data_IF_713350605680
#
_entry.id   IF_713350605680
#
_cell.length_a   1.000
_cell.length_b   1.000
_cell.length_c   1.000
_cell.angle_alpha   90.00
_cell.angle_beta   90.00
_cell.angle_gamma   90.00
#
_symmetry.space_group_name_H-M   'P 1'
#
loop_
_entity.id
_entity.type
_entity.pdbx_description
1 polymer ?
#
# COMPACT_ATOMS: atom_id res chain seq x y z
N UNK A 1 -48.21 11.43 45.56
CA UNK A 1 -47.34 12.06 44.44
C UNK A 1 -46.25 11.36 43.82
N UNK A 2 -46.92 10.82 42.75
CA UNK A 2 -46.87 10.95 40.98
C UNK A 2 -45.57 10.78 40.94
N UNK A 3 -44.73 9.30 40.62
CA UNK A 3 -45.15 8.77 39.57
C UNK A 3 -45.00 9.71 38.31
N UNK A 4 -43.56 9.19 37.45
CA UNK A 4 -43.56 9.12 35.88
C UNK A 4 -41.69 8.89 36.01
N UNK A 5 -41.59 7.51 35.78
CA UNK A 5 -41.28 6.98 34.71
C UNK A 5 -40.23 7.60 33.75
N UNK A 6 -38.77 6.89 33.04
CA UNK A 6 -38.73 6.29 32.01
C UNK A 6 -38.40 7.73 31.27
N UNK A 7 -37.21 7.87 30.13
CA UNK A 7 -36.48 7.76 28.90
C UNK A 7 -35.30 6.91 28.86
N UNK A 8 -35.55 5.53 29.06
CA UNK A 8 -34.69 4.65 28.75
C UNK A 8 -34.70 4.45 27.22
N UNK A 9 -33.55 4.85 26.33
CA UNK A 9 -32.95 4.46 24.73
C UNK A 9 -31.71 4.30 25.21
N UNK A 10 -30.94 3.00 24.26
CA UNK A 10 -31.28 2.20 23.03
C UNK A 10 -29.98 2.49 23.16
N UNK A 11 -29.17 1.49 22.89
CA UNK A 11 -28.18 0.97 22.12
C UNK A 11 -26.80 0.50 23.13
N UNK A 12 -27.15 -0.58 23.68
CA UNK A 12 -25.66 -1.28 24.44
C UNK A 12 -24.49 -1.09 23.44
N UNK A 13 -23.61 -0.60 24.16
CA UNK A 13 -22.69 0.30 23.41
C UNK A 13 -21.36 -0.91 23.52
N UNK A 14 -21.36 -1.81 22.53
CA UNK A 14 -20.55 -2.74 22.22
C UNK A 14 -19.05 -2.22 21.96
N UNK A 15 -18.46 -1.22 22.12
CA UNK A 15 -17.20 -0.60 21.47
C UNK A 15 -17.10 0.33 23.35
N UNK A 16 -15.69 0.25 23.99
CA UNK A 16 -15.19 1.18 25.04
C UNK A 16 -13.92 1.95 24.17
N UNK A 17 -13.68 3.23 24.94
CA UNK A 17 -12.45 3.88 24.44
C UNK A 17 -11.47 3.74 25.14
N UNK A 18 -10.25 3.34 24.36
CA UNK A 18 -9.05 3.05 24.72
C UNK A 18 -8.32 4.25 24.13
N UNK A 19 -7.66 4.96 25.55
CA UNK A 19 -6.59 6.30 25.39
C UNK A 19 -5.08 5.73 24.61
N UNK A 20 -4.89 5.72 23.41
CA UNK A 20 -3.92 5.25 22.59
C UNK A 20 -2.57 6.29 22.91
N UNK A 21 -1.46 6.08 23.53
CA UNK A 21 0.00 6.87 23.02
C UNK A 21 1.01 6.50 22.57
N UNK A 22 1.44 6.93 21.34
CA UNK A 22 2.70 6.42 20.65
C UNK A 22 4.21 5.87 21.82
N UNK A 23 4.63 5.05 21.92
CA UNK A 23 5.81 4.83 22.75
C UNK A 23 6.69 6.11 21.85
N UNK A 24 6.96 6.64 20.65
CA UNK A 24 8.44 7.09 20.23
C UNK A 24 7.60 8.27 20.39
N UNK A 25 6.80 9.42 19.40
CA UNK A 25 6.85 10.66 19.75
C UNK A 25 5.50 11.12 20.78
N UNK A 26 4.45 10.27 21.22
CA UNK A 26 3.82 10.58 22.46
C UNK A 26 2.34 11.47 22.10
N UNK A 27 2.23 11.13 20.75
CA UNK A 27 1.01 11.19 20.15
C UNK A 27 -0.02 10.65 20.97
N UNK A 28 -1.14 11.08 21.35
CA UNK A 28 -2.42 10.61 21.77
C UNK A 28 -3.70 10.49 20.95
N UNK A 29 -4.29 9.49 20.84
CA UNK A 29 -5.62 9.27 20.34
C UNK A 29 -6.28 8.04 21.42
N UNK A 30 -7.73 8.63 20.72
CA UNK A 30 -8.88 7.76 21.56
C UNK A 30 -9.49 6.84 20.68
N UNK A 31 -9.56 5.41 20.60
CA UNK A 31 -9.78 4.19 19.82
C UNK A 31 -11.27 3.71 20.69
N UNK A 32 -11.73 3.65 19.83
CA UNK A 32 -12.81 2.80 19.77
C UNK A 32 -12.55 1.35 19.76
N UNK A 33 -12.87 0.56 20.89
CA UNK A 33 -12.75 -0.98 20.41
C UNK A 33 -13.80 -1.71 21.14
N UNK A 34 -13.93 -3.24 20.59
CA UNK A 34 -14.94 -3.72 20.72
C UNK A 34 -14.75 -4.93 22.04
N UNK A 35 -15.73 -4.15 23.21
CA UNK A 35 -15.74 -5.11 24.47
C UNK A 35 -15.41 -6.86 23.67
N UNK A 36 -15.89 -7.01 23.54
CA UNK A 36 -15.70 -8.58 23.16
C UNK A 36 -14.67 -9.13 22.47
N UNK A 37 -14.08 -8.11 21.47
CA UNK A 37 -12.85 -8.59 21.82
C UNK A 37 -11.63 -8.80 22.94
N UNK A 38 -11.66 -7.58 23.68
CA UNK A 38 -10.38 -7.42 24.78
C UNK A 38 -11.09 -8.74 25.87
N UNK A 39 -12.54 -8.92 25.67
CA UNK A 39 -12.84 -10.07 26.76
C UNK A 39 -12.19 -11.35 26.50
N UNK A 40 -12.26 -11.71 24.97
CA UNK A 40 -11.37 -13.12 24.32
C UNK A 40 -10.22 -13.10 24.89
N UNK A 41 -9.37 -12.15 25.32
CA UNK A 41 -7.92 -12.70 25.66
C UNK A 41 -7.80 -13.14 27.46
N UNK A 42 -7.52 -13.55 27.66
CA UNK A 42 -7.56 -14.58 29.16
C UNK A 42 -6.58 -13.39 29.72
N UNK A 43 -5.92 -12.51 29.40
CA UNK A 43 -5.12 -11.33 30.27
C UNK A 43 -4.84 -10.10 29.47
N UNK A 44 -4.32 -10.15 28.62
CA UNK A 44 -3.74 -8.59 27.41
C UNK A 44 -4.55 -8.83 26.23
N UNK A 45 -5.15 -8.02 25.58
CA UNK A 45 -5.27 -7.70 24.02
C UNK A 45 -4.23 -6.87 23.63
N UNK A 46 -3.87 -7.93 22.27
CA UNK A 46 -2.82 -6.97 21.58
C UNK A 46 -3.57 -6.33 20.51
N UNK A 47 -3.90 -4.79 20.44
CA UNK A 47 -4.00 -4.34 19.17
C UNK A 47 -2.48 -3.96 17.97
N UNK A 48 -3.12 -3.88 17.21
CA UNK A 48 -2.07 -3.56 15.99
C UNK A 48 -2.21 -1.80 15.95
N UNK A 49 -1.36 -0.95 15.71
CA UNK A 49 -1.87 0.44 15.58
C UNK A 49 -0.68 0.46 14.75
N UNK A 50 -1.32 0.69 13.20
CA UNK A 50 -0.61 0.95 11.88
C UNK A 50 -0.35 2.88 11.63
N UNK A 51 1.30 3.05 11.03
CA UNK A 51 1.71 4.20 10.88
C UNK A 51 0.26 4.73 10.11
N UNK A 52 0.16 6.19 10.10
CA UNK A 52 -1.35 7.01 10.27
C UNK A 52 -2.17 7.04 10.83
N UNK A 53 -2.67 6.16 11.55
CA UNK A 53 -3.21 6.10 12.38
C UNK A 53 -3.72 6.65 13.60
N UNK A 54 -2.34 6.97 14.23
CA UNK A 54 -2.70 7.79 15.62
C UNK A 54 -1.22 8.67 14.88
N UNK A 55 -0.22 8.01 14.35
CA UNK A 55 1.15 9.04 14.32
C UNK A 55 1.63 8.36 12.73
N UNK A 56 3.16 9.26 12.34
CA UNK A 56 3.53 8.13 11.39
C UNK A 56 4.33 6.79 11.75
N UNK A 57 4.46 6.53 13.14
CA UNK A 57 5.41 5.29 13.88
C UNK A 57 3.94 4.25 14.28
N UNK A 58 4.06 3.10 13.54
CA UNK A 58 3.23 1.54 14.04
C UNK A 58 4.22 1.03 15.63
N UNK A 59 3.24 1.06 15.90
CA UNK A 59 3.54 -0.22 17.33
C UNK A 59 1.90 -0.85 17.58
N UNK A 60 2.18 -1.93 18.55
CA UNK A 60 1.40 -2.88 18.93
C UNK A 60 1.04 -2.09 20.61
N UNK A 61 -0.04 -1.74 21.21
CA UNK A 61 -0.76 -1.95 22.36
C UNK A 61 -1.12 -2.85 23.16
N UNK A 62 -1.15 -2.80 24.27
CA UNK A 62 -1.37 -4.20 24.90
C UNK A 62 -2.49 -3.84 26.08
N UNK A 63 -3.54 -4.11 25.56
CA UNK A 63 -4.67 -3.47 26.54
C UNK A 63 -5.35 -4.61 27.69
N UNK A 64 -5.92 -4.47 28.77
CA UNK A 64 -6.64 -5.43 29.80
C UNK A 64 -7.85 -5.35 29.51
N UNK A 65 -8.81 -6.13 30.72
CA UNK A 65 -9.75 -6.18 30.20
C UNK A 65 -10.50 -5.18 31.31
N UNK A 66 -9.80 -4.11 31.79
CA UNK A 66 -10.52 -2.70 32.31
C UNK A 66 -10.28 -1.77 31.16
N UNK A 67 -9.92 -1.75 30.06
CA UNK A 67 -9.16 -0.86 28.53
C UNK A 67 -8.11 -0.08 29.05
N UNK A 68 -7.88 -0.62 29.47
CA UNK A 68 -6.00 0.37 30.24
C UNK A 68 -4.91 -0.66 29.53
N UNK A 69 -4.67 0.32 28.80
CA UNK A 69 -2.60 -0.17 28.03
C UNK A 69 -2.04 -0.12 29.15
N UNK A 70 -1.95 -1.57 28.94
CA UNK A 70 -0.62 -1.86 30.06
C UNK A 70 0.92 -1.75 29.20
N UNK A 71 1.15 -1.75 28.20
CA UNK A 71 2.11 -1.33 27.19
C UNK A 71 1.80 -1.34 25.87
N UNK A 72 3.42 -1.07 25.62
CA UNK A 72 3.95 -0.68 23.94
C UNK A 72 4.81 -1.93 23.67
N UNK A 73 4.98 -2.30 21.89
CA UNK A 73 5.77 -3.01 21.30
C UNK A 73 5.95 -2.24 20.18
N UNK A 74 7.17 -1.78 19.94
CA UNK A 74 7.57 -1.20 18.40
C UNK A 74 8.02 -2.23 17.43
N UNK A 75 7.20 -1.85 16.46
CA UNK A 75 7.25 -2.73 15.31
C UNK A 75 8.82 -2.52 14.29
N UNK A 76 9.46 -3.61 14.72
CA UNK A 76 10.81 -3.52 14.14
C UNK A 76 10.72 -3.43 12.67
N UNK A 77 9.43 -3.99 11.84
CA UNK A 77 9.95 -4.18 10.51
C UNK A 77 8.18 -4.26 10.10
N UNK A 78 7.88 -3.32 9.26
CA UNK A 78 6.49 -3.70 8.37
C UNK A 78 5.74 -3.62 7.01
N UNK A 79 5.49 -4.50 6.76
CA UNK A 79 5.23 -4.43 5.34
C UNK A 79 4.38 -3.33 4.42
N UNK A 80 3.36 -2.35 5.40
CA UNK A 80 2.75 -1.55 4.59
C UNK A 80 3.88 -0.33 4.48
N UNK A 81 5.18 -0.24 4.66
CA UNK A 81 5.73 0.82 3.90
C UNK A 81 6.43 0.07 2.90
N UNK A 82 6.00 -0.86 2.14
CA UNK A 82 7.01 -1.45 1.30
C UNK A 82 5.56 -1.36 -0.67
N UNK A 83 4.63 -1.16 -0.22
CA UNK A 83 3.22 -1.02 -1.20
C UNK A 83 2.71 0.89 -1.18
N UNK A 84 2.90 1.10 -2.38
CA UNK A 84 2.24 2.54 -2.84
C UNK A 84 1.11 2.04 -3.63
N UNK A 85 -0.03 2.96 -3.24
CA UNK A 85 -1.38 2.60 -4.15
C UNK A 85 -1.88 4.23 -4.39
N UNK A 86 -2.59 4.47 -5.41
CA UNK A 86 -2.34 5.74 -6.48
C UNK A 86 -2.93 6.76 -5.21
N UNK A 87 -3.92 6.52 -4.38
CA UNK A 87 -4.51 7.37 -3.23
C UNK A 87 -3.58 7.91 -2.56
N UNK A 88 -2.38 6.86 -1.45
CA UNK A 88 -1.36 7.45 -0.74
C UNK A 88 -0.52 7.92 -1.29
N UNK A 89 -0.16 8.45 -2.83
CA UNK A 89 0.91 9.45 -3.25
C UNK A 89 0.71 10.52 -3.08
N UNK A 90 -0.82 10.69 -3.89
CA UNK A 90 -1.25 12.39 -3.56
C UNK A 90 -1.05 12.98 -1.74
N UNK A 91 -0.81 12.13 -0.85
CA UNK A 91 -1.04 12.40 0.37
C UNK A 91 0.72 13.05 0.71
N UNK A 92 1.69 11.98 0.29
CA UNK A 92 3.00 12.01 0.15
C UNK A 92 3.79 13.32 -0.70
N UNK A 93 3.23 13.59 -2.13
CA UNK A 93 3.56 14.74 -2.88
C UNK A 93 3.32 16.34 -2.25
N UNK A 94 2.16 16.02 -1.19
CA UNK A 94 1.85 17.35 -0.91
C UNK A 94 1.09 18.50 -2.25
N UNK A 95 0.46 17.74 -3.47
CA UNK A 95 -0.77 18.23 -3.92
C UNK A 95 -1.30 18.41 -3.88
N UNK A 96 -2.23 19.40 -3.33
CA UNK A 96 -3.55 20.16 -3.51
C UNK A 96 -4.16 20.76 -4.57
N UNK A 97 -4.94 19.59 -5.07
CA UNK A 97 -6.30 19.42 -5.37
C UNK A 97 -6.17 20.25 -6.91
N UNK A 98 -6.08 19.36 -8.12
CA UNK A 98 -6.17 20.02 -9.49
C UNK A 98 -7.22 19.00 -9.78
N UNK A 99 -8.50 19.13 -9.30
CA UNK A 99 -9.46 18.13 -9.75
C UNK A 99 -10.08 17.90 -11.15
N UNK A 100 -8.63 16.89 -11.24
CA UNK A 100 -8.99 15.50 -12.94
C UNK A 100 -9.52 14.70 -11.83
N UNK A 101 -10.85 14.56 -12.72
CA UNK A 101 -11.39 13.63 -12.44
C UNK A 101 -10.83 12.14 -12.64
N UNK A 102 -10.05 11.85 -11.87
CA UNK A 102 -8.82 10.54 -11.27
C UNK A 102 -9.66 9.57 -11.33
N UNK A 103 -10.72 8.69 -12.08
CA UNK A 103 -11.19 7.32 -11.27
C UNK A 103 -9.71 6.73 -10.55
N UNK A 104 -10.36 6.76 -9.79
CA UNK A 104 -9.52 5.11 -8.88
C UNK A 104 -8.83 3.98 -9.13
N UNK A 105 -7.94 4.13 -10.37
CA UNK A 105 -7.78 2.68 -11.18
C UNK A 105 -7.41 1.70 -10.21
N UNK A 106 -6.93 2.06 -8.94
CA UNK A 106 -6.61 0.90 -8.10
C UNK A 106 -8.22 0.08 -7.62
N UNK A 107 -9.06 0.94 -7.74
CA UNK A 107 -10.58 0.43 -6.72
C UNK A 107 -11.21 -0.31 -7.87
N UNK A 108 -10.88 -0.41 -9.26
CA UNK A 108 -11.36 -1.56 -10.02
C UNK A 108 -11.05 -3.53 -9.84
N UNK A 109 -11.96 -4.45 -9.96
CA UNK A 109 -11.85 -5.46 -9.58
C UNK A 109 -10.55 -6.07 -10.58
N UNK A 110 -10.78 -5.53 -11.89
CA UNK A 110 -9.63 -5.95 -12.61
C UNK A 110 -8.05 -5.83 -12.55
N UNK A 111 -7.92 -4.25 -11.90
CA UNK A 111 -6.54 -3.99 -11.63
C UNK A 111 -6.40 -4.41 -10.10
N UNK A 112 -7.47 -4.87 -8.43
CA UNK A 112 -6.82 -5.67 -8.01
C UNK A 112 -6.77 -6.64 -7.94
N UNK A 113 -7.57 -8.02 -9.14
CA UNK A 113 -6.25 -8.83 -9.48
C UNK A 113 -5.58 -8.39 -10.32
N UNK A 114 -4.83 -7.29 -11.08
CA UNK A 114 -3.72 -7.18 -11.63
C UNK A 114 -2.73 -6.92 -10.54
N UNK A 115 -2.61 -6.36 -9.42
CA UNK A 115 -1.90 -5.92 -8.40
C UNK A 115 -1.85 -7.29 -7.48
N UNK A 116 -2.55 -8.43 -7.45
CA UNK A 116 -2.70 -9.75 -6.85
C UNK A 116 -1.88 -10.12 -7.88
N UNK A 117 -1.41 -10.58 -9.46
CA UNK A 117 -0.50 -10.58 -9.57
C UNK A 117 0.68 -10.23 -9.89
N UNK A 118 0.86 -8.94 -9.68
CA UNK A 118 2.52 -8.61 -9.02
C UNK A 118 2.91 -8.72 -7.94
N UNK A 119 1.63 -9.04 -6.70
CA UNK A 119 2.48 -9.52 -5.36
C UNK A 119 2.79 -10.45 -5.46
N UNK A 120 2.17 -11.41 -6.04
CA UNK A 120 2.24 -12.66 -6.10
C UNK A 120 3.67 -13.36 -6.85
N UNK A 121 4.21 -12.29 -7.66
CA UNK A 121 5.34 -12.32 -8.48
C UNK A 121 6.32 -12.00 -7.69
N UNK A 122 6.57 -10.87 -6.82
CA UNK A 122 7.66 -10.92 -6.24
C UNK A 122 8.43 -11.75 -5.05
N UNK A 123 9.27 -12.24 -5.31
CA UNK A 123 10.39 -12.82 -4.36
C UNK A 123 11.50 -12.19 -4.02
N UNK A 124 12.09 -12.73 -2.58
CA UNK A 124 13.55 -12.29 -2.71
C UNK A 124 14.25 -12.29 -3.31
N UNK A 125 14.46 -13.59 -4.14
CA UNK A 125 15.61 -14.25 -5.04
C UNK A 125 15.76 -13.42 -6.66
N UNK A 126 14.62 -13.04 -7.44
CA UNK A 126 14.81 -13.03 -8.51
C UNK A 126 13.63 -11.64 -8.81
N UNK A 127 12.81 -11.47 -8.76
CA UNK A 127 11.81 -10.53 -8.71
C UNK A 127 12.02 -9.83 -7.14
N UNK A 128 12.49 -8.62 -7.18
CA UNK A 128 12.57 -7.84 -5.89
C UNK A 128 11.55 -6.96 -5.72
N UNK A 129 10.30 -6.60 -6.87
CA UNK A 129 9.59 -5.40 -6.65
C UNK A 129 9.05 -5.45 -8.10
N UNK A 130 7.30 -5.14 -8.08
CA UNK A 130 6.72 -4.55 -9.41
C UNK A 130 5.87 -3.53 -9.09
N UNK A 131 5.50 -2.60 -10.56
CA UNK A 131 4.37 -1.20 -10.00
C UNK A 131 4.00 -1.05 -11.74
N UNK A 132 3.16 -0.09 -11.64
CA UNK A 132 2.11 -0.06 -12.57
C UNK A 132 2.37 1.39 -12.54
N UNK A 133 2.61 2.07 -13.54
CA UNK A 133 2.54 3.38 -13.85
C UNK A 133 1.70 4.03 -14.76
N UNK A 134 1.16 5.57 -14.45
CA UNK A 134 -0.07 5.49 -16.28
C UNK A 134 0.99 5.86 -17.11
N UNK A 135 0.87 6.49 -18.72
CA UNK A 135 1.47 7.07 -19.55
C UNK A 135 2.05 8.79 -19.08
N UNK A 136 1.32 9.12 -17.72
CA UNK A 136 2.72 10.31 -17.50
C UNK A 136 3.87 10.19 -16.27
N UNK A 137 3.65 8.64 -15.79
CA UNK A 137 4.47 8.62 -14.63
C UNK A 137 4.20 8.45 -13.28
N UNK A 138 2.67 8.91 -13.15
CA UNK A 138 1.98 8.68 -11.79
C UNK A 138 2.01 7.36 -11.78
N UNK A 139 2.03 6.89 -10.72
CA UNK A 139 2.31 5.71 -9.80
C UNK A 139 1.14 4.84 -9.38
N UNK A 140 0.19 4.22 -9.82
CA UNK A 140 -1.12 3.86 -9.55
C UNK A 140 -0.49 2.17 -8.82
N UNK A 141 0.27 1.66 -8.89
CA UNK A 141 0.57 0.80 -7.93
C UNK A 141 2.21 0.41 -7.86
N UNK A 142 2.91 0.50 -6.74
CA UNK A 142 3.87 0.23 -6.50
C UNK A 142 4.45 -0.67 -5.07
N UNK A 143 5.43 -2.07 -5.64
CA UNK A 143 6.10 -2.53 -4.55
C UNK A 143 7.94 -2.25 -4.37
N UNK A 144 7.97 -1.27 -5.48
CA UNK A 144 9.39 -0.97 -5.72
C UNK A 144 10.57 -0.20 -4.75
N UNK A 145 11.78 -0.48 -4.08
CA UNK A 145 12.06 0.67 -3.44
C UNK A 145 12.20 1.61 -3.50
N UNK A 146 12.21 2.25 -3.03
CA UNK A 146 11.75 4.17 -2.75
C UNK A 146 12.78 5.17 -3.53
N UNK A 147 13.86 4.63 -3.43
CA UNK A 147 15.07 5.27 -4.50
C UNK A 147 14.93 4.39 -6.15
N UNK A 148 14.00 3.45 -6.37
CA UNK A 148 14.01 2.80 -7.45
C UNK A 148 12.65 3.61 -8.24
N UNK A 149 11.61 3.74 -7.31
CA UNK A 149 10.23 4.14 -7.35
C UNK A 149 10.71 5.74 -7.91
N UNK A 150 11.05 6.52 -7.25
CA UNK A 150 11.25 7.91 -7.70
C UNK A 150 12.13 7.90 -9.05
N UNK A 151 13.33 6.83 -8.96
CA UNK A 151 14.01 7.42 -10.54
C UNK A 151 13.29 6.99 -11.91
N UNK A 152 12.08 5.98 -11.24
CA UNK A 152 11.22 5.36 -12.06
C UNK A 152 9.99 6.17 -12.75
N UNK A 153 9.49 6.81 -11.61
CA UNK A 153 8.72 8.26 -12.18
C UNK A 153 8.87 8.86 -12.75
N UNK A 154 10.72 9.50 -12.51
CA UNK A 154 11.32 10.67 -13.31
C UNK A 154 11.37 10.41 -14.57
N UNK A 155 11.63 9.41 -14.27
CA UNK A 155 11.71 8.61 -16.15
C UNK A 155 11.25 8.49 -17.03
N UNK A 156 9.62 8.32 -16.08
CA UNK A 156 8.50 8.09 -17.21
C UNK A 156 7.84 9.77 -17.84
N UNK A 157 7.97 10.75 -16.82
CA UNK A 157 7.44 12.05 -16.57
C UNK A 157 8.58 12.81 -17.81
N UNK A 158 9.80 12.90 -17.54
CA UNK A 158 10.55 13.22 -18.42
C UNK A 158 10.75 12.58 -20.52
N UNK A 159 10.11 11.48 -20.37
CA UNK A 159 9.54 10.80 -21.88
C UNK A 159 8.46 11.30 -22.12
N UNK A 160 7.37 11.63 -21.60
CA UNK A 160 6.43 11.97 -21.49
C UNK A 160 6.62 13.55 -22.25
N UNK A 161 7.04 14.23 -21.61
CA UNK A 161 7.34 15.35 -21.66
C UNK A 161 7.99 15.97 -23.03
N UNK A 162 8.60 14.76 -22.96
CA UNK A 162 9.65 15.11 -25.07
C UNK A 162 9.16 14.52 -25.61
N UNK A 163 7.64 13.82 -25.55
CA UNK A 163 6.74 13.01 -26.74
C UNK A 163 7.55 11.84 -26.85
N UNK A 164 8.11 11.05 -26.14
CA UNK A 164 8.80 9.69 -26.33
C UNK A 164 8.12 8.77 -26.72
N UNK A 165 6.99 8.79 -26.45
CA UNK A 165 5.67 8.16 -26.18
C UNK A 165 6.01 6.50 -27.32
N UNK A 166 6.75 6.59 -28.27
CA UNK A 166 6.87 5.12 -28.92
C UNK A 166 7.91 3.95 -28.85
N UNK A 167 7.75 4.34 -27.38
CA UNK A 167 8.84 3.32 -26.67
C UNK A 167 8.33 2.13 -25.96
N UNK A 168 7.78 1.37 -26.54
CA UNK A 168 7.08 0.00 -25.83
C UNK A 168 7.55 -0.84 -24.80
N UNK A 169 8.91 -0.96 -24.84
CA UNK A 169 9.45 -1.78 -23.60
C UNK A 169 10.65 -0.92 -23.27
N UNK A 170 11.19 -1.01 -22.11
CA UNK A 170 12.61 -0.80 -21.27
C UNK A 170 13.17 -2.22 -20.64
N UNK A 171 14.36 -1.90 -21.00
CA UNK A 171 15.94 -3.02 -19.93
C UNK A 171 16.54 -2.04 -19.99
N UNK A 172 16.73 -1.42 -18.55
CA UNK A 172 17.80 -1.18 -18.03
C UNK A 172 18.52 -1.86 -16.87
N UNK A 173 20.27 -1.63 -16.69
CA UNK A 173 20.98 -1.95 -15.74
C UNK A 173 20.91 -0.66 -14.61
N UNK A 174 20.42 -0.93 -13.06
CA UNK A 174 20.92 -0.26 -12.32
C UNK A 174 22.66 -0.19 -12.11
N UNK A 175 23.02 1.11 -11.29
CA UNK A 175 23.92 0.73 -10.78
C UNK A 175 24.72 -0.17 -9.47
N UNK A 176 23.80 -0.78 -9.31
CA UNK A 176 23.96 -2.20 -8.09
C UNK A 176 23.55 -3.43 -9.01
N UNK A 177 23.74 -3.09 -10.32
CA UNK A 177 23.19 -4.24 -11.09
C UNK A 177 22.08 -4.70 -11.10
N UNK A 178 21.23 -4.37 -10.40
CA UNK A 178 19.84 -4.38 -10.72
C UNK A 178 18.77 -4.71 -12.08
N UNK A 179 18.30 -5.63 -12.23
CA UNK A 179 17.30 -5.10 -13.70
C UNK A 179 16.12 -4.48 -13.66
N UNK A 180 15.55 -3.57 -14.06
CA UNK A 180 14.80 -2.94 -14.76
C UNK A 180 13.64 -3.20 -15.74
N UNK A 181 13.10 -3.69 -16.00
CA UNK A 181 12.23 -4.47 -17.35
C UNK A 181 10.55 -3.77 -17.25
N UNK A 182 10.51 -2.79 -18.31
CA UNK A 182 9.15 -2.11 -18.36
C UNK A 182 8.62 -2.54 -19.56
N UNK A 183 7.21 -2.95 -19.70
CA UNK A 183 6.78 -2.91 -20.26
C UNK A 183 4.84 -2.02 -20.46
N UNK A 184 4.86 -1.33 -21.49
CA UNK A 184 3.44 -0.78 -22.16
C UNK A 184 2.29 -1.72 -22.50
N UNK A 185 0.84 -1.42 -21.70
CA UNK A 185 0.29 -2.27 -22.20
C UNK A 185 -1.15 -1.27 -22.19
N UNK A 186 -1.88 -1.97 -22.86
CA UNK A 186 -3.38 -1.18 -22.53
C UNK A 186 -4.84 -2.35 -22.60
N UNK A 187 -5.20 -1.90 -21.27
CA UNK A 187 -6.48 -3.01 -21.05
C UNK A 187 -7.84 -2.08 -20.77
N UNK A 188 -8.48 -3.06 -21.52
CA UNK A 188 -10.01 -2.00 -21.19
C UNK A 188 -10.00 -0.18 -21.72
N UNK A 189 -9.03 -0.13 -22.74
CA UNK A 189 -8.83 1.15 -22.75
C UNK A 189 -7.55 2.07 -21.76
N UNK A 190 -7.50 1.39 -20.69
CA UNK A 190 -6.64 2.12 -19.83
C UNK A 190 -5.34 2.03 -20.34
N UNK A 191 -4.30 2.37 -20.42
CA UNK A 191 -2.80 2.24 -20.47
C UNK A 191 -1.80 2.78 -20.00
N UNK A 192 -0.97 1.83 -19.87
CA UNK A 192 -0.11 2.18 -18.32
C UNK A 192 0.86 1.34 -18.53
N UNK A 193 2.32 1.40 -18.03
CA UNK A 193 3.27 0.45 -17.65
C UNK A 193 3.56 -0.07 -17.20
N UNK A 194 3.81 -1.52 -16.62
CA UNK A 194 3.68 -2.38 -16.25
C UNK A 194 5.47 -2.55 -15.80
N UNK A 195 6.05 -2.59 -14.58
CA UNK A 195 7.33 -2.80 -14.14
C UNK A 195 7.80 -3.46 -13.27
N UNK A 196 8.66 -4.59 -13.41
CA UNK A 196 9.15 -5.66 -12.55
C UNK A 196 11.01 -4.91 -12.41
N UNK A 197 11.40 -4.86 -11.56
CA UNK A 197 12.55 -5.07 -10.59
C UNK A 197 12.89 -6.05 -10.37
N UNK A 198 14.31 -6.43 -11.13
CA UNK A 198 15.21 -8.12 -10.23
C UNK A 198 16.48 -7.76 -10.50
N UNK A 199 16.54 -8.63 -9.18
CA UNK A 199 17.99 -9.23 -8.47
C UNK A 199 19.44 -9.03 -9.50
N UNK A 200 20.04 -8.84 -9.26
CA UNK A 200 21.32 -8.50 -9.83
C UNK A 200 22.03 -10.17 -10.14
N UNK A 201 21.42 -10.58 -9.88
CA UNK A 201 21.76 -12.59 -10.49
C UNK A 201 20.81 -13.01 -11.41
N UNK A 202 19.39 -12.14 -12.06
CA UNK A 202 19.07 -12.60 -12.75
C UNK A 202 19.32 -11.69 -14.21
N UNK A 203 19.74 -12.68 -15.20
CA UNK A 203 20.21 -12.31 -16.35
C UNK A 203 18.98 -11.86 -17.27
N UNK A 204 18.92 -10.45 -18.01
CA UNK A 204 17.81 -9.52 -18.88
C UNK A 204 17.23 -10.97 -19.71
N UNK A 205 17.56 -11.83 -20.13
CA UNK A 205 16.77 -13.61 -20.75
C UNK A 205 15.77 -13.71 -20.15
N UNK A 206 16.42 -13.92 -18.44
CA UNK A 206 15.48 -14.38 -17.66
C UNK A 206 14.34 -13.73 -17.06
N UNK A 207 14.72 -12.31 -17.44
CA UNK A 207 13.83 -11.51 -16.57
C UNK A 207 12.63 -10.88 -17.55
N UNK A 208 13.19 -10.87 -18.92
CA UNK A 208 11.99 -11.12 -19.81
C UNK A 208 11.53 -12.07 -19.97
N UNK A 209 11.81 -13.08 -19.70
CA UNK A 209 10.53 -14.36 -19.54
C UNK A 209 9.54 -14.50 -18.36
N UNK A 210 10.37 -13.91 -17.76
CA UNK A 210 9.20 -13.77 -16.05
C UNK A 210 8.31 -12.87 -16.85
N UNK A 211 8.87 -11.89 -17.22
CA UNK A 211 8.25 -10.52 -17.64
C UNK A 211 6.80 -11.42 -18.71
N UNK A 212 6.79 -11.79 -19.61
CA UNK A 212 6.48 -12.46 -20.58
C UNK A 212 5.14 -13.42 -19.93
N UNK A 213 5.59 -14.13 -18.86
CA UNK A 213 4.71 -15.12 -18.03
C UNK A 213 3.69 -14.20 -17.10
N UNK A 214 4.29 -13.33 -16.80
CA UNK A 214 3.59 -12.32 -15.94
C UNK A 214 2.23 -11.79 -16.92
N UNK A 215 2.53 -10.57 -17.89
CA UNK A 215 1.34 -10.23 -18.61
C UNK A 215 0.74 -11.43 -19.33
N UNK A 216 1.24 -12.47 -19.68
CA UNK A 216 0.12 -13.85 -19.95
C UNK A 216 -0.71 -14.15 -18.96
N UNK A 217 -0.34 -13.79 -17.82
CA UNK A 217 -1.86 -13.59 -16.50
C UNK A 217 -2.26 -12.83 -16.64
N UNK A 218 -1.76 -11.49 -16.49
CA UNK A 218 -2.37 -10.69 -16.51
C UNK A 218 -3.60 -10.15 -18.04
N UNK A 219 -3.34 -10.86 -19.00
CA UNK A 219 -4.02 -10.68 -20.56
C UNK A 219 -4.94 -11.73 -19.95
N UNK A 220 -4.71 -12.90 -19.23
CA UNK A 220 -6.24 -13.30 -18.84
C UNK A 220 -7.32 -13.50 -17.87
N UNK A 221 -7.13 -12.27 -17.24
CA UNK A 221 -7.76 -11.43 -16.67
C UNK A 221 -8.79 -10.38 -17.24
N UNK A 222 -8.63 -10.28 -18.81
CA UNK A 222 -9.59 -9.77 -19.45
C UNK A 222 -10.57 -10.98 -20.28
#
# INVERSE_FOLDING_TARGET
>A
MTLTNSSNNKNGDFFEEVLIKCPNCKASRKLRVPIKIINQSKQLTTISIPSGFNCDHSFQAFVDKNFIVRGYQTVDFEFSHLELYESSVNVLVGEEDKKSESKDFTSMPLFQNIIQVLRDCVDDKEIIGSGIFSEEGKVLYSSLPQTTLFNTMKEFEVRNERNLVSVKKMYLELENSEKFISKFMAIDGIKFNLVLIFSFRVKFGMGNLHLRDILRKVEKLE
#
